data_IF_394798860128
#
_entry.id   IF_394798860128
#
_cell.length_a   1.000
_cell.length_b   1.000
_cell.length_c   1.000
_cell.angle_alpha   90.00
_cell.angle_beta   90.00
_cell.angle_gamma   90.00
#
_symmetry.space_group_name_H-M   'P 1'
#
loop_
_entity.id
_entity.type
_entity.pdbx_description
1 polymer ?
#
# COMPACT_ATOMS: atom_id res chain seq x y z
N UNK A 1 -23.63 -18.52 -15.47
CA UNK A 1 -23.64 -17.90 -16.26
C UNK A 1 -22.33 -17.14 -16.85
N UNK A 2 -22.15 -17.33 -18.20
CA UNK A 2 -21.26 -16.00 -18.59
C UNK A 2 -21.02 -14.76 -18.41
N UNK A 3 -20.28 -14.18 -17.40
CA UNK A 3 -20.41 -11.94 -17.13
C UNK A 3 -19.82 -11.93 -18.57
N UNK A 4 -20.93 -11.32 -19.16
CA UNK A 4 -20.20 -10.31 -20.71
C UNK A 4 -18.81 -9.92 -19.80
N UNK A 5 -17.66 -9.82 -20.75
CA UNK A 5 -16.52 -8.98 -20.95
C UNK A 5 -17.24 -7.82 -21.14
N UNK A 6 -17.15 -6.73 -20.28
CA UNK A 6 -17.10 -5.75 -20.79
C UNK A 6 -15.79 -5.07 -21.39
N UNK A 7 -15.88 -4.69 -22.48
CA UNK A 7 -14.92 -4.31 -24.06
C UNK A 7 -15.07 -2.96 -24.50
N UNK A 8 -14.31 -2.38 -24.68
CA UNK A 8 -14.71 -1.05 -25.04
C UNK A 8 -13.25 -0.86 -26.37
N UNK A 9 -13.42 -0.52 -27.88
CA UNK A 9 -13.00 -0.31 -28.55
C UNK A 9 -12.38 0.95 -28.68
N UNK A 10 -10.94 1.02 -28.78
CA UNK A 10 -10.38 2.54 -28.30
C UNK A 10 -9.20 2.34 -29.98
N UNK A 11 -9.00 3.43 -30.33
CA UNK A 11 -8.14 3.08 -31.54
C UNK A 11 -7.76 2.10 -32.23
N UNK A 12 -8.35 1.33 -32.40
CA UNK A 12 -8.52 0.30 -33.27
C UNK A 12 -8.45 -0.70 -32.39
N UNK A 13 -8.10 -0.91 -31.30
CA UNK A 13 -8.00 -2.07 -30.18
C UNK A 13 -8.92 -2.20 -29.36
N UNK A 14 -9.30 -3.72 -29.00
CA UNK A 14 -10.10 -3.94 -27.71
C UNK A 14 -9.72 -3.93 -26.25
N UNK A 15 -9.94 -3.07 -25.12
CA UNK A 15 -10.05 -3.18 -23.99
C UNK A 15 -10.60 -3.64 -23.49
N UNK A 16 -10.14 -4.57 -22.62
CA UNK A 16 -11.21 -5.41 -21.60
C UNK A 16 -11.10 -4.33 -20.33
N UNK A 17 -12.37 -4.14 -19.66
CA UNK A 17 -12.96 -3.08 -19.00
C UNK A 17 -13.01 -4.12 -17.78
N UNK A 18 -12.29 -3.69 -16.54
CA UNK A 18 -11.95 -4.46 -14.94
C UNK A 18 -12.99 -3.31 -13.90
N UNK A 19 -13.88 -3.46 -13.25
CA UNK A 19 -14.54 -2.34 -12.76
C UNK A 19 -13.99 -2.64 -11.04
N UNK A 20 -13.99 -1.72 -10.43
CA UNK A 20 -13.90 -2.06 -8.54
C UNK A 20 -14.38 -3.16 -8.26
N UNK A 21 -14.60 -4.40 -7.59
CA UNK A 21 -15.21 -5.12 -6.95
C UNK A 21 -15.17 -5.35 -5.65
N UNK A 22 -16.13 -5.03 -4.60
CA UNK A 22 -16.10 -4.89 -3.16
C UNK A 22 -16.22 -6.59 -2.30
N UNK A 23 -16.31 -7.53 -3.29
CA UNK A 23 -15.64 -8.67 -2.90
C UNK A 23 -14.32 -9.15 -2.93
N UNK A 24 -13.39 -7.89 -3.70
CA UNK A 24 -11.89 -8.16 -3.84
C UNK A 24 -11.12 -8.96 -1.87
N UNK A 25 -10.94 -9.36 -1.98
CA UNK A 25 -10.11 -9.65 -0.70
C UNK A 25 -9.56 -8.44 -0.15
N UNK A 26 -8.60 -7.67 -1.18
CA UNK A 26 -7.78 -6.52 -1.37
C UNK A 26 -8.89 -5.40 -0.50
N UNK A 27 -9.76 -5.27 -0.39
CA UNK A 27 -10.77 -4.54 0.28
C UNK A 27 -10.82 -4.55 1.53
N UNK A 28 -10.40 -5.79 1.90
CA UNK A 28 -10.30 -5.95 3.81
C UNK A 28 -8.76 -5.04 4.17
N UNK A 29 -7.87 -5.16 3.61
CA UNK A 29 -6.54 -4.94 3.52
C UNK A 29 -6.63 -3.19 3.63
N UNK A 30 -7.20 -2.44 2.12
CA UNK A 30 -7.51 -1.61 1.81
C UNK A 30 -8.04 -0.66 3.25
N UNK A 31 -9.48 -1.61 4.00
CA UNK A 31 -10.38 -0.58 5.25
C UNK A 31 -9.34 -0.63 6.43
N UNK A 32 -8.27 -1.57 6.73
CA UNK A 32 -7.55 -1.76 7.82
C UNK A 32 -6.70 -0.74 7.51
N UNK A 33 -6.08 -0.75 6.39
CA UNK A 33 -4.59 0.92 6.18
C UNK A 33 -5.52 2.58 6.04
N UNK A 34 -6.63 2.19 5.47
CA UNK A 34 -7.48 3.26 5.56
C UNK A 34 -7.93 3.94 7.04
N UNK A 35 -8.40 3.02 7.67
CA UNK A 35 -8.96 2.85 9.07
C UNK A 35 -7.53 3.59 10.27
N UNK A 36 -6.37 2.74 9.80
CA UNK A 36 -5.07 3.31 10.59
C UNK A 36 -4.55 4.83 10.11
N UNK A 37 -4.46 5.45 8.84
CA UNK A 37 -4.52 6.42 8.29
C UNK A 37 -5.41 7.77 8.96
N UNK A 38 -7.02 7.28 9.68
CA UNK A 38 -7.56 8.11 9.45
C UNK A 38 -7.51 8.31 10.88
N UNK A 39 -6.95 7.15 12.12
CA UNK A 39 -6.68 7.03 13.40
C UNK A 39 -5.20 8.07 13.66
N UNK A 40 -4.16 8.13 12.07
CA UNK A 40 -2.57 8.26 11.95
C UNK A 40 -3.45 9.61 12.16
N UNK A 41 -3.99 10.87 11.12
CA UNK A 41 -3.93 11.77 11.13
C UNK A 41 -5.03 12.57 11.85
N UNK A 42 -5.77 11.76 12.61
CA UNK A 42 -6.35 12.66 14.28
C UNK A 42 -6.30 12.40 15.28
N UNK A 43 -5.74 11.39 15.55
CA UNK A 43 -5.43 11.14 16.94
C UNK A 43 -4.18 10.72 17.55
N UNK A 44 -3.68 10.21 16.80
CA UNK A 44 -2.27 9.71 16.29
C UNK A 44 -0.96 10.37 16.41
N UNK A 45 -1.18 11.44 15.84
CA UNK A 45 -0.50 12.71 15.66
C UNK A 45 0.85 12.30 14.43
N UNK A 46 0.02 11.40 13.28
CA UNK A 46 1.24 11.30 12.57
C UNK A 46 1.75 12.48 11.57
N UNK A 47 3.35 12.18 11.27
CA UNK A 47 3.79 13.12 10.57
C UNK A 47 4.12 12.81 9.21
N UNK A 48 3.30 12.95 8.71
CA UNK A 48 2.38 12.17 7.31
C UNK A 48 1.29 13.08 6.94
N UNK A 49 1.55 13.91 5.58
CA UNK A 49 0.40 14.99 5.28
C UNK A 49 -0.27 13.72 4.11
N UNK A 50 -1.68 14.75 4.13
CA UNK A 50 -2.46 14.07 3.37
C UNK A 50 -2.32 14.06 1.52
N UNK A 51 -1.30 15.15 1.20
CA UNK A 51 -0.90 15.45 0.46
C UNK A 51 0.29 14.17 -0.20
N UNK A 52 1.09 13.99 1.65
CA UNK A 52 1.84 12.90 0.76
C UNK A 52 1.06 11.07 0.80
N UNK A 53 -0.15 11.25 1.14
CA UNK A 53 -0.91 9.75 1.05
C UNK A 53 -1.28 10.10 -0.56
N UNK A 54 -2.20 11.15 -0.68
CA UNK A 54 -2.51 11.14 -2.56
C UNK A 54 -1.54 11.07 -3.22
N UNK A 55 -0.39 11.48 -3.34
CA UNK A 55 0.72 11.11 -4.57
C UNK A 55 1.21 9.55 -4.89
N UNK A 56 1.14 8.89 -3.24
CA UNK A 56 1.19 7.51 -2.85
C UNK A 56 0.68 6.57 -3.60
N UNK A 57 -1.04 7.31 -3.47
CA UNK A 57 -2.32 6.49 -4.01
C UNK A 57 -1.61 6.98 -6.15
N UNK A 58 -2.02 7.79 -6.28
CA UNK A 58 -1.80 8.50 -7.50
C UNK A 58 -0.90 8.04 -8.38
N UNK A 59 0.56 7.85 -7.86
CA UNK A 59 1.62 7.11 -8.60
C UNK A 59 1.06 5.77 -8.54
N UNK A 60 1.56 4.57 -7.86
CA UNK A 60 0.83 3.71 -7.56
C UNK A 60 -0.22 3.14 -8.73
N UNK A 61 -1.11 3.91 -8.56
CA UNK A 61 -2.54 3.80 -9.43
C UNK A 61 -2.01 3.90 -11.00
N UNK A 62 -1.69 5.25 -11.33
CA UNK A 62 -1.09 5.89 -12.67
C UNK A 62 -0.07 4.38 -13.04
N UNK A 63 0.82 4.13 -12.33
CA UNK A 63 1.98 2.94 -12.73
C UNK A 63 1.14 2.13 -13.10
N UNK A 64 0.18 1.46 -12.18
CA UNK A 64 -0.79 0.10 -12.60
C UNK A 64 -1.50 0.35 -13.83
N UNK A 65 -2.38 1.55 -13.63
CA UNK A 65 -3.03 1.97 -14.76
C UNK A 65 -2.35 1.89 -16.66
N UNK A 66 -0.99 2.19 -16.41
CA UNK A 66 0.26 2.59 -17.63
C UNK A 66 0.19 1.19 -18.27
N UNK A 67 0.51 -0.04 -17.13
CA UNK A 67 1.02 -0.91 -17.97
C UNK A 67 0.16 -1.89 -17.81
N UNK A 68 -1.45 -1.90 -17.32
CA UNK A 68 -2.41 -2.11 -18.24
C UNK A 68 -2.60 -2.15 -19.50
N UNK A 69 -2.74 -0.59 -19.66
CA UNK A 69 -3.20 0.18 -20.99
C UNK A 69 -2.31 -0.17 -21.93
N UNK A 70 -0.84 -0.14 -21.70
CA UNK A 70 -0.03 -0.28 -22.95
C UNK A 70 0.10 -1.82 -23.07
N UNK A 71 0.42 -2.81 -21.82
CA UNK A 71 0.73 -3.89 -22.11
C UNK A 71 0.14 -4.88 -22.08
N UNK A 72 -1.34 -4.63 -21.27
CA UNK A 72 -2.39 -5.87 -21.13
C UNK A 72 -3.49 -5.97 -21.82
N UNK A 73 -3.83 -4.59 -22.42
CA UNK A 73 -4.81 -4.00 -23.26
C UNK A 73 -6.18 -3.86 -22.68
N UNK A 74 -6.35 -3.36 -20.78
CA UNK A 74 -6.64 -3.36 -20.40
C UNK A 74 -7.19 -2.02 -19.61
N UNK A 75 -8.47 -1.64 -19.30
CA UNK A 75 -8.65 -0.23 -18.46
C UNK A 75 -9.39 -1.39 -17.26
N UNK A 76 -8.41 -1.27 -16.21
CA UNK A 76 -8.85 -1.96 -14.98
C UNK A 76 -8.42 -0.75 -13.61
N UNK A 77 -9.12 -0.70 -12.97
CA UNK A 77 -9.55 -0.30 -11.61
C UNK A 77 -8.15 -0.28 -10.89
N UNK A 78 -7.22 0.26 -10.42
CA UNK A 78 -5.61 -0.11 -10.00
C UNK A 78 -5.59 -0.32 -8.61
N UNK A 79 -6.53 -1.62 -8.53
CA UNK A 79 -6.69 -1.87 -6.70
C UNK A 79 -5.47 -2.25 -6.25
N UNK A 80 -4.50 -2.77 -6.69
CA UNK A 80 -3.07 -3.38 -6.27
C UNK A 80 -2.14 -2.17 -6.28
N UNK A 81 -1.91 -1.15 -7.48
CA UNK A 81 -1.32 -0.20 -7.18
C UNK A 81 -1.61 0.49 -6.17
N UNK A 82 -2.78 0.97 -6.06
CA UNK A 82 -3.39 1.77 -4.31
C UNK A 82 -3.16 0.96 -3.63
N UNK A 83 -2.98 -0.24 -3.32
CA UNK A 83 -2.37 -0.68 -1.90
C UNK A 83 -1.65 -0.96 -1.70
N UNK A 84 -0.67 -0.95 -2.45
CA UNK A 84 1.04 -0.91 -2.54
C UNK A 84 1.40 0.56 -2.39
N UNK A 85 0.42 2.02 -2.99
CA UNK A 85 1.01 3.09 -2.79
C UNK A 85 0.66 3.44 -1.07
N UNK A 86 -0.57 3.12 -0.87
CA UNK A 86 -1.14 3.10 0.96
C UNK A 86 -0.07 2.87 1.70
N UNK A 87 0.04 0.91 1.06
CA UNK A 87 1.11 0.61 2.15
C UNK A 87 2.85 1.32 2.03
N UNK A 88 3.14 1.72 1.47
CA UNK A 88 4.34 2.79 1.21
C UNK A 88 4.08 4.37 1.97
N UNK A 89 3.30 4.63 2.14
CA UNK A 89 2.71 6.27 2.13
C UNK A 89 2.33 6.10 3.93
N UNK A 90 1.62 4.51 4.47
CA UNK A 90 1.56 4.45 6.03
C UNK A 90 2.47 4.10 6.63
N UNK A 91 3.52 3.59 6.17
CA UNK A 91 5.22 3.20 6.88
C UNK A 91 6.39 4.42 6.88
N UNK A 92 6.52 4.77 5.44
CA UNK A 92 7.35 6.45 4.83
C UNK A 92 6.63 7.53 5.76
N UNK A 93 7.83 8.19 6.57
CA UNK A 93 8.38 8.97 6.99
C UNK A 93 9.23 9.70 6.14
N UNK A 94 9.31 11.13 6.31
CA UNK A 94 10.45 12.38 5.74
C UNK A 94 10.44 13.28 7.30
N UNK A 95 11.61 13.68 7.65
CA UNK A 95 12.05 14.28 8.95
C UNK A 95 11.74 15.51 8.17
N UNK A 96 10.80 16.28 9.02
CA UNK A 96 10.75 17.93 8.67
C UNK A 96 8.91 17.90 8.45
N UNK A 97 8.26 16.88 7.97
CA UNK A 97 6.85 17.15 7.78
C UNK A 97 6.08 16.88 9.43
N UNK A 98 5.39 17.72 9.98
CA UNK A 98 4.91 18.10 10.88
C UNK A 98 3.54 17.45 11.00
N UNK A 99 2.81 17.13 11.85
CA UNK A 99 1.79 16.92 12.23
C UNK A 99 0.98 17.93 11.97
N UNK A 100 -0.75 17.93 11.19
CA UNK A 100 -1.87 18.92 11.03
C UNK A 100 -1.02 19.51 9.80
N UNK A 101 0.07 19.33 9.41
CA UNK A 101 1.01 20.00 8.03
C UNK A 101 0.05 19.23 6.65
N UNK A 102 -1.52 19.06 6.67
CA UNK A 102 -1.73 17.99 5.89
C UNK A 102 -1.80 18.00 4.35
N UNK A 103 -1.43 19.70 3.77
CA UNK A 103 -1.24 19.67 2.51
C UNK A 103 0.12 19.69 2.53
N UNK A 104 1.18 19.66 3.21
CA UNK A 104 2.89 19.62 2.67
C UNK A 104 3.07 18.60 1.91
N UNK A 105 3.93 19.56 1.37
CA UNK A 105 4.66 18.72 -0.41
C UNK A 105 6.18 18.25 0.35
N UNK A 106 6.99 18.56 1.37
CA UNK A 106 7.67 17.96 1.98
C UNK A 106 8.28 16.98 0.94
N UNK A 107 9.35 16.57 0.77
CA UNK A 107 9.79 15.15 0.59
C UNK A 107 8.70 14.55 -0.83
N UNK A 108 7.82 15.15 -1.11
CA UNK A 108 6.82 14.18 -2.17
C UNK A 108 7.32 13.29 -3.31
N UNK A 109 8.73 13.73 -4.15
CA UNK A 109 9.73 13.22 -4.92
C UNK A 109 10.06 12.15 -4.27
N UNK A 110 10.66 11.88 -2.81
CA UNK A 110 10.60 10.26 -2.14
C UNK A 110 9.34 9.63 -2.26
N UNK A 111 8.51 9.97 -1.45
CA UNK A 111 7.28 9.20 -2.04
C UNK A 111 6.93 8.56 -3.28
N UNK A 112 7.25 9.61 -4.37
CA UNK A 112 6.88 8.98 -5.76
C UNK A 112 7.80 8.26 -5.67
N UNK A 113 9.20 8.60 -5.76
CA UNK A 113 10.68 7.62 -6.13
C UNK A 113 10.38 6.12 -5.20
N UNK A 114 10.13 5.88 -4.01
CA UNK A 114 9.73 4.53 -3.50
C UNK A 114 8.57 4.21 -4.09
N UNK A 115 7.65 4.47 -4.29
CA UNK A 115 6.37 4.07 -4.79
C UNK A 115 6.63 3.44 -6.46
N UNK A 116 7.33 4.26 -6.93
CA UNK A 116 7.77 4.00 -8.29
C UNK A 116 8.91 2.60 -8.30
N UNK A 117 9.68 2.62 -7.60
CA UNK A 117 10.86 1.62 -7.32
C UNK A 117 9.87 0.03 -6.82
N UNK A 118 9.05 0.50 -5.79
CA UNK A 118 7.98 -0.79 -5.38
C UNK A 118 7.33 -1.14 -7.26
N UNK A 119 6.58 -0.33 -7.78
CA UNK A 119 6.03 -0.71 -8.57
C UNK A 119 6.56 -1.22 -9.56
N UNK A 120 7.67 -0.74 -10.03
CA UNK A 120 9.01 -1.82 -11.23
C UNK A 120 9.30 -2.88 -10.58
N UNK A 121 9.68 -2.81 -8.94
CA UNK A 121 9.81 -4.49 -8.85
C UNK A 121 8.74 -5.65 -8.94
N UNK A 122 7.41 -4.89 -8.42
CA UNK A 122 6.44 -5.98 -9.21
C UNK A 122 6.11 -6.08 -10.59
N UNK A 123 6.97 -5.76 -11.47
CA UNK A 123 6.55 -5.60 -12.78
C UNK A 123 7.45 -6.37 -13.76
N UNK A 124 8.99 -6.18 -13.48
CA UNK A 124 10.00 -6.66 -13.74
C UNK A 124 10.69 -7.91 -13.07
N UNK A 125 10.44 -7.53 -11.41
CA UNK A 125 11.25 -8.65 -11.17
C UNK A 125 10.30 -9.94 -10.79
N UNK A 126 10.19 -10.50 -11.48
CA UNK A 126 8.98 -11.62 -11.71
C UNK A 126 9.81 -13.21 -11.90
N UNK A 127 9.29 -13.76 -11.25
CA UNK A 127 9.21 -15.62 -12.02
C UNK A 127 7.95 -16.19 -11.89
N UNK A 128 7.86 -17.35 -13.03
CA UNK A 128 7.08 -18.30 -13.19
C UNK A 128 5.25 -16.93 -13.00
N UNK A 129 5.70 -15.91 -13.51
CA UNK A 129 4.60 -14.80 -13.48
C UNK A 129 3.89 -14.47 -12.24
N UNK A 130 4.63 -14.30 -11.19
CA UNK A 130 4.55 -13.88 -9.88
C UNK A 130 5.54 -12.83 -9.33
N UNK A 131 4.91 -11.30 -8.91
CA UNK A 131 6.42 -10.93 -8.39
C UNK A 131 6.77 -11.91 -7.00
N UNK A 132 8.15 -12.13 -7.28
CA UNK A 132 9.16 -12.39 -6.04
C UNK A 132 8.53 -11.57 -4.41
N UNK A 133 9.30 -10.45 -4.93
CA UNK A 133 9.16 -9.65 -2.96
C UNK A 133 8.02 -8.70 -3.25
N UNK A 134 7.60 -8.80 -1.51
CA UNK A 134 6.25 -7.15 -1.36
C UNK A 134 6.85 -6.39 -2.16
N UNK A 135 6.24 -5.70 -2.83
CA UNK A 135 6.38 -4.79 -3.95
C UNK A 135 6.56 -3.35 -2.71
N UNK A 136 6.37 -3.13 -1.89
CA UNK A 136 5.97 -1.77 -1.25
C UNK A 136 7.01 -1.75 0.03
N UNK A 137 7.42 -3.19 0.20
CA UNK A 137 8.61 -3.44 1.22
C UNK A 137 9.71 -3.35 0.41
N UNK A 138 10.04 -3.90 -0.54
CA UNK A 138 11.39 -3.66 -1.57
C UNK A 138 12.13 -2.04 -1.40
N UNK A 139 10.64 -1.60 -2.20
CA UNK A 139 10.74 -0.20 -2.21
C UNK A 139 11.13 0.63 -1.11
N UNK A 140 10.57 0.43 0.07
CA UNK A 140 10.77 1.07 1.52
C UNK A 140 12.20 0.58 2.12
N UNK A 141 12.76 -0.45 1.65
CA UNK A 141 14.00 -1.25 2.45
C UNK A 141 15.06 -0.20 2.09
N UNK A 142 14.83 -0.36 0.02
CA UNK A 142 15.79 0.53 -0.77
C UNK A 142 15.95 2.22 -0.26
N UNK A 143 14.80 2.19 0.23
CA UNK A 143 14.66 4.16 0.60
C UNK A 143 15.74 4.16 1.85
N UNK A 144 15.28 3.07 3.09
CA UNK A 144 15.71 3.30 4.33
C UNK A 144 17.34 3.13 4.42
N UNK A 145 17.72 2.18 3.52
CA UNK A 145 18.96 1.96 3.35
C UNK A 145 20.05 2.86 2.52
N UNK A 146 19.56 3.51 1.33
CA UNK A 146 19.99 4.27 -0.12
C UNK A 146 19.74 5.58 1.03
N UNK A 147 18.77 6.09 1.84
CA UNK A 147 18.62 7.53 2.10
C UNK A 147 18.72 7.90 3.42
N UNK A 148 19.08 6.42 4.05
CA UNK A 148 18.86 7.14 5.46
C UNK A 148 18.16 8.13 6.34
N UNK A 149 18.53 7.56 7.51
CA UNK A 149 17.56 8.86 8.51
C UNK A 149 17.68 10.03 8.32
N UNK A 150 18.33 10.60 7.59
CA UNK A 150 18.65 12.38 7.14
C UNK A 150 17.18 12.41 6.47
N UNK A 151 16.77 11.58 5.42
CA UNK A 151 15.24 11.69 4.58
C UNK A 151 14.10 10.88 4.53
N UNK A 152 14.40 9.45 4.98
CA UNK A 152 13.68 8.99 5.47
C UNK A 152 14.10 8.03 6.83
N UNK A 153 12.51 8.37 7.80
CA UNK A 153 12.31 7.57 8.75
C UNK A 153 10.86 6.64 8.75
N UNK A 154 10.91 5.30 9.24
CA UNK A 154 10.26 4.31 9.36
C UNK A 154 8.94 4.82 10.31
N UNK A 155 7.76 4.54 10.13
CA UNK A 155 6.27 5.11 10.78
C UNK A 155 6.86 3.93 12.20
N UNK A 156 6.84 5.81 13.13
CA UNK A 156 6.77 4.99 14.91
C UNK A 156 5.57 4.15 15.98
N UNK A 157 4.95 4.21 14.87
CA UNK A 157 3.07 3.82 15.47
C UNK A 157 3.74 2.56 16.54
N UNK A 158 4.60 1.69 16.47
CA UNK A 158 4.28 0.82 17.23
C UNK A 158 5.07 1.16 18.92
N UNK A 159 5.52 2.34 18.73
CA UNK A 159 6.45 2.94 20.07
C UNK A 159 6.19 4.27 20.90
N UNK A 160 4.60 4.29 20.03
CA UNK A 160 4.25 5.62 20.57
C UNK A 160 3.63 5.92 22.16
N UNK A 161 3.61 6.65 22.99
CA UNK A 161 3.60 6.57 24.17
C UNK A 161 2.00 5.45 24.23
N UNK A 162 1.95 4.63 25.82
CA UNK A 162 0.59 4.08 25.94
C UNK A 162 -0.41 4.50 26.31
N UNK A 163 -1.72 4.44 25.02
CA UNK A 163 -2.97 4.86 25.56
C UNK A 163 -4.21 4.68 24.77
N UNK A 164 -5.51 5.18 25.23
CA UNK A 164 -6.41 4.37 24.86
C UNK A 164 -6.66 4.03 22.92
N UNK A 165 -6.15 5.24 22.29
CA UNK A 165 -5.81 4.99 20.60
C UNK A 165 -4.99 3.81 20.18
N UNK A 166 -4.16 3.90 21.05
CA UNK A 166 -3.19 2.81 20.96
C UNK A 166 -3.58 1.64 20.80
N UNK A 167 -4.54 1.44 21.77
CA UNK A 167 -5.27 -0.11 22.13
C UNK A 167 -5.78 -0.14 20.64
N UNK A 168 -7.07 0.80 20.46
CA UNK A 168 -7.69 0.85 19.15
C UNK A 168 -7.15 0.47 18.20
N UNK A 169 -5.76 0.49 17.82
CA UNK A 169 -4.82 0.48 16.96
C UNK A 169 -4.60 -0.89 16.72
N UNK A 170 -4.27 -1.36 18.01
CA UNK A 170 -3.80 -2.85 17.86
C UNK A 170 -4.96 -3.50 17.98
N UNK A 171 -6.14 -3.49 18.49
CA UNK A 171 -7.20 -4.13 17.96
C UNK A 171 -7.79 -3.92 16.64
N UNK A 172 -7.38 -3.05 16.26
CA UNK A 172 -7.80 -3.36 14.31
C UNK A 172 -6.66 -3.91 13.88
N UNK A 173 -5.47 -4.22 13.84
CA UNK A 173 -4.62 -4.69 13.42
C UNK A 173 -4.96 -6.31 13.55
N UNK A 174 -4.78 -6.68 14.92
CA UNK A 174 -5.31 -8.04 14.91
C UNK A 174 -6.41 -8.46 14.63
N UNK A 175 -7.56 -7.76 14.98
CA UNK A 175 -8.88 -8.14 14.04
C UNK A 175 -8.92 -8.01 12.86
N UNK A 176 -8.03 -7.05 12.24
CA UNK A 176 -8.25 -7.07 10.68
C UNK A 176 -7.37 -8.05 10.42
N UNK A 177 -5.93 -8.22 10.35
CA UNK A 177 -5.08 -8.54 10.27
C UNK A 177 -5.38 -10.92 10.22
N UNK A 178 -6.15 -10.95 11.58
CA UNK A 178 -6.73 -12.31 11.81
C UNK A 178 -7.60 -12.27 10.84
N UNK A 179 -8.71 -11.32 10.30
CA UNK A 179 -9.79 -11.72 9.38
C UNK A 179 -9.22 -11.92 8.36
N UNK A 180 -7.81 -11.22 7.53
CA UNK A 180 -7.25 -11.36 6.30
C UNK A 180 -6.95 -12.39 5.88
N UNK A 181 -6.16 -12.88 7.08
CA UNK A 181 -5.56 -14.44 7.50
C UNK A 181 -6.37 -15.33 7.26
N UNK A 182 -7.77 -14.93 7.75
CA UNK A 182 -8.53 -16.17 7.58
C UNK A 182 -8.98 -16.50 6.68
N UNK A 183 -9.52 -15.44 5.85
CA UNK A 183 -10.20 -15.38 4.53
C UNK A 183 -9.20 -15.52 3.36
N UNK A 184 -8.01 -15.60 3.34
CA UNK A 184 -6.70 -16.24 2.28
C UNK A 184 -6.00 -17.42 2.90
N UNK A 185 -6.24 -17.95 4.18
CA UNK A 185 -6.22 -18.96 4.24
C UNK A 185 -4.50 -19.45 5.02
N UNK A 186 -4.08 -17.83 5.14
CA UNK A 186 -2.84 -17.72 5.76
C UNK A 186 -2.79 -17.97 7.20
N UNK A 187 -3.07 -18.10 8.33
CA UNK A 187 -3.13 -18.46 9.69
C UNK A 187 -1.89 -19.18 10.21
N UNK A 188 -1.80 -20.34 9.21
CA UNK A 188 -0.77 -21.43 9.45
C UNK A 188 0.69 -20.70 9.31
N UNK A 189 0.55 -19.94 8.00
CA UNK A 189 2.46 -19.50 7.86
C UNK A 189 2.38 -18.23 9.06
N UNK A 190 1.16 -17.64 9.55
CA UNK A 190 1.48 -16.49 10.56
C UNK A 190 2.10 -16.92 11.75
N UNK A 191 1.28 -17.97 12.36
CA UNK A 191 1.62 -18.90 13.95
C UNK A 191 2.60 -19.75 13.94
N UNK A 192 2.95 -19.57 12.68
CA UNK A 192 4.50 -20.62 12.14
C UNK A 192 5.59 -19.05 12.69
N UNK A 193 5.39 -18.53 11.94
CA UNK A 193 6.50 -17.33 12.01
C UNK A 193 6.60 -16.69 13.37
N UNK A 194 5.09 -16.41 13.85
CA UNK A 194 5.11 -16.09 15.57
C UNK A 194 5.73 -17.27 16.32
N UNK A 195 5.76 -17.99 16.17
CA UNK A 195 6.22 -19.41 17.13
C UNK A 195 8.01 -19.67 16.86
N UNK A 196 8.31 -19.06 15.74
CA UNK A 196 9.64 -19.38 15.04
C UNK A 196 10.59 -17.85 15.77
N UNK A 197 9.89 -16.92 15.95
CA UNK A 197 9.99 -15.84 16.04
C UNK A 197 9.93 -15.24 17.69
N UNK A 198 9.37 -16.05 18.40
CA UNK A 198 8.88 -16.34 20.04
C UNK A 198 10.30 -17.13 20.80
N UNK A 199 10.75 -18.18 19.69
CA UNK A 199 11.81 -19.59 19.72
C UNK A 199 12.92 -18.75 20.27
#
# INVERSE_FOLDING_TARGET
>A
MSAKRRAVRLFGREYAVILPSLRDPRMHVAAVLVTLQVLGQTVLGFRLSVAQILICLATGALIEFGVAFFKDSAIMWPASGLLTGNSTAFILRTPGTLHGQWWSTHGIWIFVGVVAISMASKYLIRWRGRHIFNPSNLGLVIAFVALGPKFTEPQDLWWIPPGPWLIVTYAVLVVGGLLIAWELRLLGLELAFMAGFAA
#
